data_IF_846770506668
#
_entry.id   IF_846770506668
#
_cell.length_a   1.000
_cell.length_b   1.000
_cell.length_c   1.000
_cell.angle_alpha   90.00
_cell.angle_beta   90.00
_cell.angle_gamma   90.00
#
_symmetry.space_group_name_H-M   'P 1'
#
loop_
_entity.id
_entity.type
_entity.pdbx_description
1 polymer ?
#
# COMPACT_ATOMS: atom_id res chain seq x y z
N UNK A 1 -18.41 11.14 8.13
CA UNK A 1 -16.67 10.83 8.73
C UNK A 1 -16.43 9.43 8.71
N UNK A 2 -15.66 8.89 7.57
CA UNK A 2 -14.95 7.60 8.18
C UNK A 2 -13.59 7.66 8.55
N UNK A 3 -13.54 7.20 9.79
CA UNK A 3 -11.95 6.54 10.18
C UNK A 3 -11.27 5.82 9.94
N UNK A 4 -10.40 6.55 9.23
CA UNK A 4 -9.10 5.26 8.38
C UNK A 4 -8.04 4.81 9.60
N UNK A 5 -7.62 4.27 8.54
CA UNK A 5 -6.23 3.58 9.43
C UNK A 5 -4.93 3.69 7.96
N UNK A 6 -4.02 3.64 8.29
CA UNK A 6 -3.15 3.42 7.36
C UNK A 6 -1.64 2.60 7.82
N UNK A 7 -1.28 1.77 6.82
CA UNK A 7 -0.53 0.57 7.35
C UNK A 7 1.24 1.02 8.01
N UNK A 8 1.44 2.20 7.03
CA UNK A 8 2.51 2.67 7.69
C UNK A 8 2.87 3.32 8.77
N UNK A 9 1.81 3.15 9.66
CA UNK A 9 1.85 3.37 11.06
C UNK A 9 1.80 2.33 12.27
N UNK A 10 2.12 1.34 11.09
CA UNK A 10 2.26 0.08 12.11
C UNK A 10 3.90 -0.29 11.59
N UNK A 11 4.49 0.22 11.08
CA UNK A 11 5.65 -0.29 10.19
C UNK A 11 6.70 -1.30 11.27
N UNK A 12 6.64 -0.43 12.64
CA UNK A 12 7.44 -0.87 13.67
C UNK A 12 6.53 -2.29 14.46
N UNK A 13 5.42 -2.53 14.02
CA UNK A 13 4.28 -3.91 14.77
C UNK A 13 5.02 -4.72 13.61
N UNK A 14 4.92 -4.36 12.36
CA UNK A 14 4.65 -5.73 11.21
C UNK A 14 5.99 -6.40 11.60
N UNK A 15 7.02 -6.01 12.63
CA UNK A 15 8.41 -7.02 12.61
C UNK A 15 7.93 -7.91 13.36
N UNK A 16 6.54 -7.76 14.29
CA UNK A 16 6.42 -8.91 15.30
C UNK A 16 4.86 -9.24 15.43
N UNK A 17 4.65 -8.92 14.39
CA UNK A 17 2.56 -8.88 14.02
C UNK A 17 2.36 -9.26 12.79
N UNK A 18 0.95 -10.13 12.22
CA UNK A 18 0.64 -10.27 11.16
C UNK A 18 -0.43 -8.96 10.82
N UNK A 19 -0.32 -8.78 9.44
CA UNK A 19 -1.01 -7.22 8.79
C UNK A 19 -2.54 -7.35 8.82
N UNK A 20 -2.56 -8.56 9.22
CA UNK A 20 -4.21 -8.86 9.52
C UNK A 20 -4.64 -8.54 10.91
N UNK A 21 -4.09 -8.81 11.49
CA UNK A 21 -4.34 -8.23 12.88
C UNK A 21 -4.25 -6.89 13.50
N UNK A 22 -3.10 -6.31 13.13
CA UNK A 22 -2.83 -4.90 12.58
C UNK A 22 -4.54 -4.36 12.34
N UNK A 23 -4.86 -5.22 11.23
CA UNK A 23 -6.22 -4.50 10.82
C UNK A 23 -7.13 -4.88 11.49
N UNK A 24 -7.42 -5.94 12.27
CA UNK A 24 -8.65 -6.33 13.05
C UNK A 24 -8.44 -5.55 14.25
N UNK A 25 -6.93 -4.98 14.57
CA UNK A 25 -7.30 -3.94 15.83
C UNK A 25 -7.56 -2.64 15.54
N UNK A 26 -7.13 -2.79 14.06
CA UNK A 26 -7.57 -0.99 13.63
C UNK A 26 -9.17 -0.84 13.40
N UNK A 27 -9.91 -1.95 12.89
CA UNK A 27 -11.11 -2.10 12.94
C UNK A 27 -12.27 -2.16 14.29
N UNK A 28 -11.36 -2.84 15.35
CA UNK A 28 -12.22 -3.04 16.55
C UNK A 28 -12.22 -1.60 17.24
N UNK A 29 -11.17 -0.76 16.85
CA UNK A 29 -10.91 0.77 17.00
C UNK A 29 -11.70 1.82 16.83
N UNK A 30 -12.89 1.13 15.43
CA UNK A 30 -13.40 2.00 14.74
C UNK A 30 -13.03 2.42 13.44
N UNK A 31 -12.08 2.12 12.61
CA UNK A 31 -11.59 2.36 11.63
C UNK A 31 -12.45 1.26 10.75
N UNK A 32 -12.69 2.41 9.68
CA UNK A 32 -14.11 1.91 8.88
C UNK A 32 -13.58 1.20 7.02
N UNK A 33 -12.14 2.33 7.36
CA UNK A 33 -11.30 2.12 5.59
C UNK A 33 -9.68 2.18 6.15
N UNK A 34 -8.90 1.43 5.33
CA UNK A 34 -7.50 0.99 5.13
C UNK A 34 -6.91 1.34 4.03
N UNK A 35 -6.08 2.28 4.08
CA UNK A 35 -4.61 2.06 3.29
C UNK A 35 -3.81 1.80 3.39
N UNK A 36 -3.46 0.71 2.58
CA UNK A 36 -2.47 -0.51 2.30
C UNK A 36 -1.54 0.07 1.80
N UNK A 37 -0.36 0.61 2.82
CA UNK A 37 1.05 1.54 2.06
C UNK A 37 2.03 0.27 1.84
N UNK A 38 2.43 -0.09 0.90
CA UNK A 38 3.64 -0.66 0.28
C UNK A 38 4.66 -0.25 1.04
N UNK A 39 5.57 -1.19 1.20
CA UNK A 39 6.75 -1.13 2.31
C UNK A 39 6.38 -1.60 3.91
N UNK A 40 5.15 -1.36 3.78
CA UNK A 40 4.08 -1.85 4.96
C UNK A 40 3.25 -2.82 5.03
N UNK A 41 3.56 -3.76 4.77
CA UNK A 41 2.28 -4.60 4.09
C UNK A 41 2.91 -6.33 4.82
N UNK A 42 3.96 -6.22 5.44
CA UNK A 42 4.38 -7.29 5.74
C UNK A 42 4.59 -8.77 4.28
N UNK A 43 4.09 -10.00 5.03
CA UNK A 43 3.30 -11.06 3.79
C UNK A 43 2.73 -10.47 2.59
N UNK A 44 2.21 -9.65 2.86
CA UNK A 44 1.43 -9.03 1.84
C UNK A 44 2.36 -8.44 0.46
N UNK A 45 3.56 -8.41 0.44
CA UNK A 45 4.51 -8.14 -0.48
C UNK A 45 5.64 -8.36 -0.09
N UNK A 46 6.72 -8.62 -1.33
CA UNK A 46 8.02 -8.71 -1.28
C UNK A 46 9.23 -7.78 -2.21
N UNK A 47 10.48 -8.26 -1.68
CA UNK A 47 11.09 -7.29 -2.87
C UNK A 47 11.55 -6.36 -1.93
N UNK A 48 12.42 -5.56 -2.44
CA UNK A 48 13.43 -4.30 -2.05
C UNK A 48 13.52 -3.04 -3.34
N UNK A 49 13.84 -1.72 -2.51
CA UNK A 49 14.20 -0.61 -3.55
C UNK A 49 13.12 -0.45 -4.27
N UNK A 50 13.25 -0.78 -5.93
CA UNK A 50 12.75 -0.53 -6.95
C UNK A 50 11.52 -1.95 -7.07
N UNK A 51 12.25 -2.75 -7.13
CA UNK A 51 11.73 -4.10 -6.67
C UNK A 51 10.30 -4.60 -6.14
N UNK A 52 10.14 -3.96 -4.96
CA UNK A 52 8.49 -3.97 -4.26
C UNK A 52 7.70 -4.39 -5.05
N UNK A 53 6.84 -5.47 -5.17
CA UNK A 53 5.88 -6.12 -5.81
C UNK A 53 4.72 -6.58 -4.47
N UNK A 54 3.85 -6.26 -4.37
CA UNK A 54 2.45 -6.72 -4.02
C UNK A 54 2.21 -8.17 -3.99
N UNK A 55 2.16 -9.21 -3.09
CA UNK A 55 1.59 -10.16 -2.68
C UNK A 55 0.16 -10.19 -3.34
N UNK A 56 -0.47 -11.10 -4.51
CA UNK A 56 -1.81 -10.40 -4.86
C UNK A 56 -2.94 -12.48 -3.63
N UNK A 57 -2.01 -13.32 -3.62
CA UNK A 57 -2.87 -13.81 -2.74
C UNK A 57 -3.25 -13.62 -1.44
N UNK A 58 -2.22 -13.29 -0.78
CA UNK A 58 -2.30 -12.43 0.80
C UNK A 58 -3.06 -11.30 0.56
N UNK A 59 -3.29 -10.37 -0.41
CA UNK A 59 -4.08 -9.21 -0.64
C UNK A 59 -5.23 -9.60 -0.40
N UNK A 60 -5.56 -10.93 -1.85
CA UNK A 60 -7.30 -11.33 -1.77
C UNK A 60 -7.50 -12.12 -0.22
N UNK A 61 -6.86 -12.52 0.44
CA UNK A 61 -6.90 -13.15 1.58
C UNK A 61 -7.14 -11.71 2.54
N UNK A 62 -6.82 -10.60 2.37
CA UNK A 62 -7.16 -9.36 3.52
C UNK A 62 -8.48 -8.88 3.52
N UNK A 63 -8.48 -9.25 1.76
CA UNK A 63 -10.00 -8.28 1.58
C UNK A 63 -11.09 -9.05 2.02
N UNK A 64 -11.15 -10.42 1.57
CA UNK A 64 -11.92 -11.60 2.14
C UNK A 64 -12.35 -11.73 3.32
N UNK A 65 -11.34 -11.51 4.29
CA UNK A 65 -11.16 -11.36 6.16
C UNK A 65 -11.95 -10.17 6.11
N UNK A 66 -12.27 -9.27 5.58
CA UNK A 66 -12.35 -7.66 6.34
C UNK A 66 -13.64 -7.29 4.80
N UNK A 67 -14.25 -7.66 4.86
CA UNK A 67 -15.63 -7.82 3.99
C UNK A 67 -16.61 -6.15 4.32
N UNK A 68 -16.50 -5.50 5.63
CA UNK A 68 -16.92 -4.67 6.71
C UNK A 68 -16.27 -3.55 6.40
N UNK A 69 -15.00 -3.97 5.98
CA UNK A 69 -14.01 -2.32 5.09
C UNK A 69 -13.40 -2.16 3.63
N UNK A 70 -13.38 -0.71 4.15
CA UNK A 70 -12.69 -0.05 2.53
C UNK A 70 -11.02 -0.19 2.17
N UNK A 71 -10.83 -0.68 1.32
CA UNK A 71 -9.44 -0.36 0.97
C UNK A 71 -9.21 0.65 -0.03
N UNK A 72 -7.71 1.13 -0.12
CA UNK A 72 -7.23 1.35 -1.46
C UNK A 72 -5.71 0.71 -0.78
N UNK A 73 -4.71 1.24 -2.16
CA UNK A 73 -3.30 0.57 -2.33
C UNK A 73 -2.69 2.06 -2.72
N UNK A 74 -1.73 2.49 -1.71
CA UNK A 74 -0.80 3.28 -1.82
C UNK A 74 0.79 2.71 -2.27
N UNK A 75 1.44 2.63 -3.88
CA UNK A 75 2.48 1.56 -4.21
C UNK A 75 3.50 2.38 -3.77
N UNK A 76 5.15 1.88 -3.22
CA UNK A 76 5.92 2.57 -4.20
C UNK A 76 6.48 2.33 -4.99
N UNK A 77 6.05 3.64 -5.90
CA UNK A 77 6.34 3.27 -7.19
C UNK A 77 6.65 5.14 -7.77
N UNK A 78 7.70 5.10 -8.90
CA UNK A 78 8.41 6.59 -9.00
C UNK A 78 6.82 7.07 -10.14
N UNK A 79 6.99 8.53 -9.64
CA UNK A 79 6.12 9.66 -10.34
C UNK A 79 6.57 10.70 -10.20
N UNK A 80 7.44 11.20 -9.80
CA UNK A 80 8.45 12.07 -10.09
C UNK A 80 9.87 12.27 -10.57
N UNK A 81 10.37 11.27 -9.99
CA UNK A 81 12.09 10.96 -10.13
C UNK A 81 12.06 10.15 -11.46
N UNK A 82 11.75 9.47 -11.80
CA UNK A 82 11.28 8.88 -12.96
C UNK A 82 10.01 8.38 -13.81
N UNK A 83 10.19 8.26 -14.82
CA UNK A 83 8.83 7.55 -15.94
C UNK A 83 9.06 6.38 -15.82
N UNK A 84 7.52 6.53 -15.46
CA UNK A 84 7.11 4.55 -15.27
C UNK A 84 6.24 4.30 -17.11
N UNK A 85 7.22 2.73 -17.70
CA UNK A 85 6.15 2.09 -18.48
C UNK A 85 4.66 1.80 -17.64
N UNK A 86 3.97 2.13 -17.70
CA UNK A 86 2.32 1.99 -17.75
C UNK A 86 1.99 0.01 -18.34
N UNK A 87 2.67 -0.09 -19.42
CA UNK A 87 2.63 -1.56 -19.83
C UNK A 87 3.53 -2.11 -19.26
N UNK A 88 4.54 -1.81 -18.44
CA UNK A 88 5.50 -2.30 -17.89
C UNK A 88 5.01 -3.57 -16.62
N UNK A 89 5.09 -5.08 -16.69
CA UNK A 89 5.38 -5.71 -15.45
C UNK A 89 5.44 -5.19 -13.96
N UNK A 90 5.90 -3.93 -13.82
CA UNK A 90 5.92 -3.48 -12.48
C UNK A 90 4.74 -2.76 -12.23
N UNK A 91 4.50 -1.71 -12.87
CA UNK A 91 2.89 -1.43 -13.06
C UNK A 91 2.12 -1.71 -13.14
N UNK A 92 1.75 -2.75 -13.72
CA UNK A 92 0.68 -4.03 -14.47
C UNK A 92 0.35 -4.72 -12.97
N UNK A 93 1.42 -5.11 -12.37
CA UNK A 93 1.82 -5.88 -10.81
C UNK A 93 0.85 -4.64 -9.73
N UNK A 94 1.13 -3.70 -9.74
CA UNK A 94 0.31 -2.52 -8.72
C UNK A 94 -1.02 -2.31 -9.32
N UNK A 95 -1.21 -1.94 -10.44
CA UNK A 95 -2.66 -1.87 -11.08
C UNK A 95 -3.89 -3.32 -10.95
N UNK A 96 -2.61 -4.15 -10.72
CA UNK A 96 -4.02 -5.61 -10.30
C UNK A 96 -3.93 -5.48 -8.93
N UNK A 97 -2.97 -5.53 -7.95
CA UNK A 97 -3.20 -5.52 -7.01
C UNK A 97 -4.09 -3.90 -6.06
N UNK A 98 -4.05 -3.06 -6.81
CA UNK A 98 -5.19 -1.69 -6.62
C UNK A 98 -6.39 -2.32 -7.35
N UNK A 99 -6.85 -3.05 -7.92
CA UNK A 99 -8.08 -3.71 -8.15
C UNK A 99 -8.58 -4.47 -7.56
N UNK A 100 -7.38 -5.36 -6.96
CA UNK A 100 -7.82 -6.14 -6.37
C UNK A 100 -8.44 -5.81 -4.86
N UNK A 101 -7.90 -5.25 -4.41
CA UNK A 101 -8.07 -4.32 -3.07
C UNK A 101 -9.04 -3.44 -3.22
N UNK A 102 -9.23 -2.41 -4.02
CA UNK A 102 -10.34 -1.42 -4.04
C UNK A 102 -11.55 -1.93 -4.70
N UNK A 103 -11.97 -3.37 -5.07
CA UNK A 103 -13.04 -3.65 -5.50
C UNK A 103 -13.89 -3.05 -6.67
N UNK A 104 -15.10 -2.77 -5.99
CA UNK A 104 -15.96 -1.95 -6.83
C UNK A 104 -15.45 -0.39 -7.60
N UNK A 105 -14.42 -0.16 -6.19
CA UNK A 105 -13.84 1.70 -7.13
C UNK A 105 -12.58 1.32 -6.59
N UNK A 106 -11.73 0.94 -7.26
CA UNK A 106 -10.50 0.99 -6.86
C UNK A 106 -9.30 1.83 -7.46
N UNK A 107 -8.52 2.42 -6.39
CA UNK A 107 -7.52 3.68 -6.80
C UNK A 107 -6.41 3.17 -6.25
N UNK A 108 -5.42 3.45 -7.01
CA UNK A 108 -4.09 3.13 -7.05
C UNK A 108 -3.59 4.33 -6.87
N UNK A 109 -2.85 4.82 -5.20
CA UNK A 109 -1.99 6.06 -5.25
C UNK A 109 -0.44 5.24 -5.44
N UNK A 110 0.24 6.12 -6.13
CA UNK A 110 1.28 6.14 -6.00
C UNK A 110 2.73 7.27 -5.29
N UNK A 111 3.45 6.42 -4.68
CA UNK A 111 4.88 6.85 -3.94
C UNK A 111 6.05 6.86 -3.78
N UNK A 112 6.65 8.26 -4.30
CA UNK A 112 8.14 7.93 -5.12
C UNK A 112 8.60 7.80 -3.98
N UNK A 113 9.94 6.55 -3.95
CA UNK A 113 10.66 6.24 -3.26
C UNK A 113 11.96 7.05 -3.10
N UNK A 114 12.01 7.31 -4.41
CA UNK A 114 13.21 8.45 -4.83
C UNK A 114 13.08 9.59 -4.20
N UNK A 115 12.06 10.04 -3.38
CA UNK A 115 12.82 11.98 -2.81
C UNK A 115 13.76 11.74 -1.76
N UNK A 116 14.99 12.00 -2.66
CA UNK A 116 15.91 12.17 -1.85
C UNK A 116 15.48 12.96 -0.64
N UNK A 117 16.34 12.88 0.66
CA UNK A 117 16.38 13.85 1.41
C UNK A 117 17.01 15.38 1.45
N UNK A 118 17.59 15.59 0.22
CA UNK A 118 17.91 16.63 -0.62
C UNK A 118 16.61 17.88 -0.46
N UNK A 119 16.53 18.88 0.59
CA UNK A 119 15.09 19.63 0.55
C UNK A 119 15.48 19.82 -1.46
N UNK A 120 14.11 20.16 -1.58
CA UNK A 120 13.77 20.89 -3.23
C UNK A 120 14.41 22.24 -2.87
N UNK A 121 15.53 22.04 -3.77
CA UNK A 121 16.48 22.88 -3.60
C UNK A 121 15.86 24.56 -4.02
N UNK A 122 16.78 25.76 -3.37
CA UNK A 122 15.55 26.98 -3.55
C UNK A 122 16.75 27.04 -4.14
N UNK A 123 15.62 27.46 -5.95
CA UNK A 123 16.47 27.76 -6.62
C UNK A 123 16.68 29.41 -6.32
N UNK A 124 18.19 29.44 -6.57
CA UNK A 124 19.40 30.49 -6.65
C UNK A 124 18.49 31.42 -7.66
#
# INVERSE_FOLDING_TARGET
MIYGAITNSWRNQLDDADLGDLIATARDRGAGHVELRQTCLGLAESGEGHDWRPNLDTLAEIVVRFPELTFDLAVALPCITTDIDAQGGLFQSQLEAARLVGGGSPHLRTVDPGASDTPMGVFG
#
